data_IF_849093306813
#
_entry.id   IF_849093306813
#
_cell.length_a   1.000
_cell.length_b   1.000
_cell.length_c   1.000
_cell.angle_alpha   90.00
_cell.angle_beta   90.00
_cell.angle_gamma   90.00
#
_symmetry.space_group_name_H-M   'P 1'
#
loop_
_entity.id
_entity.type
_entity.pdbx_description
1 polymer ?
#
# COMPACT_ATOMS: atom_id res chain seq x y z
N UNK A 1 37.09 -5.46 8.65
CA UNK A 1 36.09 -5.24 8.03
C UNK A 1 35.52 -6.17 7.27
N UNK A 2 34.37 -6.79 6.70
CA UNK A 2 33.66 -7.13 6.29
C UNK A 2 33.33 -6.86 5.38
N UNK A 3 33.24 -7.18 3.50
CA UNK A 3 32.68 -6.32 2.48
C UNK A 3 31.76 -7.60 2.01
N UNK A 4 30.59 -7.01 2.04
CA UNK A 4 29.47 -7.79 1.12
C UNK A 4 29.26 -6.85 -0.46
N UNK A 5 29.18 -7.32 -1.33
CA UNK A 5 28.33 -6.52 -2.71
C UNK A 5 27.24 -7.66 -3.13
N UNK A 6 26.34 -6.96 -3.91
CA UNK A 6 25.42 -7.81 -4.73
C UNK A 6 24.93 -6.90 -6.11
N UNK A 7 25.26 -7.12 -7.10
CA UNK A 7 25.04 -6.72 -8.36
C UNK A 7 23.96 -7.20 -8.60
N UNK A 8 22.49 -6.97 -9.47
CA UNK A 8 21.00 -7.43 -9.74
C UNK A 8 21.74 -6.84 -11.34
N UNK A 9 21.76 -8.25 -12.38
CA UNK A 9 22.01 -7.90 -13.77
C UNK A 9 20.85 -7.62 -14.42
N UNK A 10 20.38 -6.31 -14.53
CA UNK A 10 19.52 -5.76 -15.63
C UNK A 10 19.54 -4.99 -16.77
N UNK A 11 19.03 -4.69 -17.63
CA UNK A 11 18.86 -4.29 -18.59
C UNK A 11 18.84 -2.68 -18.15
N UNK A 12 20.00 -1.78 -19.35
CA UNK A 12 19.83 -0.53 -18.52
C UNK A 12 18.54 -0.10 -19.77
N UNK A 13 17.84 1.29 -19.48
CA UNK A 13 16.17 1.74 -19.88
C UNK A 13 16.99 1.92 -21.29
N UNK A 14 15.56 1.90 -21.96
CA UNK A 14 16.07 1.76 -23.58
C UNK A 14 16.80 0.95 -23.90
N UNK A 15 17.56 0.24 -23.67
CA UNK A 15 18.28 -1.25 -24.29
C UNK A 15 17.64 -1.36 -25.32
N UNK A 16 17.59 -1.94 -26.74
CA UNK A 16 17.49 -2.25 -27.80
C UNK A 16 17.26 -3.77 -27.89
N UNK A 17 16.58 -4.62 -27.04
CA UNK A 17 16.79 -5.76 -26.78
C UNK A 17 14.79 -6.06 -26.87
N UNK A 18 14.36 -7.13 -27.23
CA UNK A 18 12.87 -7.70 -27.40
C UNK A 18 12.31 -7.50 -26.41
N UNK A 19 12.83 -8.01 -24.72
CA UNK A 19 12.03 -8.28 -23.80
C UNK A 19 13.61 -7.71 -22.63
N UNK A 20 13.84 -6.72 -22.30
CA UNK A 20 14.60 -5.96 -21.58
C UNK A 20 14.37 -6.51 -19.76
N UNK A 21 15.41 -6.97 -19.24
CA UNK A 21 15.22 -7.72 -17.62
C UNK A 21 15.21 -5.62 -17.15
N UNK A 22 14.27 -5.65 -16.93
CA UNK A 22 14.46 -4.01 -16.11
C UNK A 22 14.26 -4.22 -14.54
N UNK A 23 13.81 -5.64 -13.96
CA UNK A 23 13.86 -5.76 -12.50
C UNK A 23 13.87 -7.44 -12.45
N UNK A 24 14.93 -7.64 -11.05
CA UNK A 24 15.12 -8.82 -10.93
C UNK A 24 13.94 -9.74 -10.02
N UNK A 25 12.94 -8.87 -9.08
CA UNK A 25 12.11 -9.72 -9.25
C UNK A 25 10.87 -8.92 -8.80
N UNK A 26 9.86 -9.61 -9.31
CA UNK A 26 8.53 -8.78 -8.88
C UNK A 26 7.25 -9.08 -7.60
N UNK A 27 6.52 -8.57 -6.82
CA UNK A 27 5.49 -8.56 -5.80
C UNK A 27 4.09 -8.71 -6.22
N UNK A 28 4.09 -9.35 -5.61
CA UNK A 28 2.60 -9.85 -5.58
C UNK A 28 2.06 -9.38 -4.34
N UNK A 29 0.73 -9.14 -4.26
CA UNK A 29 -0.03 -8.45 -2.98
C UNK A 29 -1.46 -8.89 -3.79
N UNK A 30 -2.27 -9.22 -2.01
CA UNK A 30 -3.92 -9.05 -2.65
C UNK A 30 -4.49 -8.60 -1.55
N UNK A 31 -5.33 -7.43 -1.31
CA UNK A 31 -5.67 -7.06 0.07
C UNK A 31 -7.12 -6.78 -0.05
N UNK A 32 -8.14 -7.19 0.95
CA UNK A 32 -9.48 -7.26 1.52
C UNK A 32 -10.09 -5.84 2.10
N UNK A 33 -10.84 -5.24 2.03
CA UNK A 33 -11.21 -4.72 2.98
C UNK A 33 -12.52 -4.93 3.27
N UNK A 34 -13.28 -5.21 4.46
CA UNK A 34 -14.42 -4.97 4.70
C UNK A 34 -15.07 -3.69 5.76
N UNK A 35 -16.51 -3.63 5.48
CA UNK A 35 -17.14 -2.90 6.33
C UNK A 35 -18.09 -3.21 7.03
N UNK A 36 -18.18 -2.04 8.00
CA UNK A 36 -19.34 -2.47 8.63
C UNK A 36 -20.71 -1.65 7.99
N UNK A 37 -22.02 -1.87 8.52
CA UNK A 37 -23.11 -1.17 7.61
C UNK A 37 -22.70 -0.01 7.50
N UNK A 38 -22.05 0.86 8.71
CA UNK A 38 -22.20 2.58 8.74
C UNK A 38 -21.14 3.13 7.84
N UNK A 39 -20.59 2.32 7.14
CA UNK A 39 -19.42 2.01 6.10
C UNK A 39 -17.95 2.39 7.10
N UNK A 40 -17.82 2.17 8.17
CA UNK A 40 -16.56 2.11 8.92
C UNK A 40 -15.84 0.54 8.52
N UNK A 41 -14.36 0.79 8.45
CA UNK A 41 -13.54 -0.31 8.00
C UNK A 41 -13.99 -1.11 9.24
N UNK A 42 -14.49 -2.51 9.11
CA UNK A 42 -14.04 -3.07 10.12
C UNK A 42 -13.08 -3.92 10.75
N UNK A 43 -12.12 -4.29 9.01
CA UNK A 43 -11.18 -5.44 8.81
C UNK A 43 -10.40 -5.24 8.07
N UNK A 44 -9.16 -4.92 7.29
CA UNK A 44 -8.20 -4.63 6.78
C UNK A 44 -7.35 -6.30 6.44
N UNK A 45 -7.40 -7.27 5.02
CA UNK A 45 -6.82 -8.62 5.19
C UNK A 45 -5.32 -8.18 3.91
N UNK A 46 -4.16 -8.30 4.10
CA UNK A 46 -3.57 -8.10 3.46
C UNK A 46 -2.68 -8.86 3.34
N UNK A 47 -2.59 -10.20 1.78
CA UNK A 47 -1.58 -11.22 1.62
C UNK A 47 -0.91 -10.35 0.77
N UNK A 48 0.71 -10.49 0.87
CA UNK A 48 2.29 -10.17 0.25
C UNK A 48 2.63 -10.99 0.11
N UNK A 49 2.92 -11.86 -1.02
CA UNK A 49 4.55 -12.82 -1.32
C UNK A 49 5.65 -11.86 -1.42
N UNK A 50 6.43 -12.59 -0.31
CA UNK A 50 8.19 -12.06 0.49
C UNK A 50 8.53 -12.44 -0.29
N UNK A 51 9.28 -13.78 -0.95
CA UNK A 51 9.22 -15.20 -1.61
C UNK A 51 9.76 -15.73 -0.19
N UNK A 52 11.13 -15.21 0.32
CA UNK A 52 11.27 -15.64 1.92
C UNK A 52 11.31 -14.72 2.93
N UNK A 53 10.45 -14.98 4.13
CA UNK A 53 10.30 -13.47 4.81
C UNK A 53 11.86 -13.92 5.63
N UNK A 54 12.90 -13.13 5.55
CA UNK A 54 13.87 -12.91 6.43
C UNK A 54 14.02 -12.88 7.75
N UNK A 55 12.90 -11.88 8.01
CA UNK A 55 12.51 -11.71 9.58
C UNK A 55 10.72 -11.35 9.42
N UNK A 56 10.09 -12.10 9.64
CA UNK A 56 8.48 -12.37 9.67
C UNK A 56 7.99 -10.92 10.49
N UNK A 57 8.42 -10.84 11.76
CA UNK A 57 8.05 -10.29 12.75
C UNK A 57 7.69 -8.33 11.62
N UNK A 58 9.46 -8.19 11.22
CA UNK A 58 9.67 -6.91 10.58
C UNK A 58 9.04 -7.16 9.30
N UNK A 59 8.70 -8.16 8.14
CA UNK A 59 7.51 -8.29 7.17
C UNK A 59 6.35 -7.11 7.60
N UNK A 60 5.59 -8.98 9.08
CA UNK A 60 4.11 -8.32 9.30
C UNK A 60 4.38 -6.19 9.56
N UNK A 61 5.10 -6.00 10.25
CA UNK A 61 5.26 -4.65 10.86
C UNK A 61 5.20 -3.90 8.87
N UNK A 62 6.16 -4.19 8.38
CA UNK A 62 6.16 -3.55 6.84
C UNK A 62 4.35 -3.50 6.60
N UNK A 63 3.81 -4.81 6.10
CA UNK A 63 2.31 -4.46 5.46
C UNK A 63 1.75 -3.80 6.34
N UNK A 64 1.68 -4.14 7.75
CA UNK A 64 0.78 -3.24 8.72
C UNK A 64 0.84 -1.95 8.40
N UNK A 65 2.23 -1.22 8.19
CA UNK A 65 2.28 0.04 8.29
C UNK A 65 1.93 0.74 6.48
N UNK A 66 1.95 -0.32 5.42
CA UNK A 66 2.11 0.02 4.19
C UNK A 66 -0.10 0.18 4.06
N UNK A 67 -0.72 -0.94 4.81
CA UNK A 67 -1.95 -1.49 4.72
C UNK A 67 -2.34 0.73 5.17
N UNK A 68 -1.28 1.19 6.43
CA UNK A 68 -2.13 2.25 7.08
C UNK A 68 -1.75 3.34 6.36
N UNK A 69 -1.21 3.54 5.69
CA UNK A 69 -0.71 4.48 4.74
C UNK A 69 -1.36 4.58 3.35
N UNK A 70 -1.74 3.77 3.18
CA UNK A 70 -2.77 3.71 1.45
C UNK A 70 -4.03 3.66 2.32
N UNK A 71 -4.67 3.37 3.73
CA UNK A 71 -6.17 3.78 4.31
C UNK A 71 -6.15 5.10 3.97
N UNK A 72 -4.94 6.42 4.51
CA UNK A 72 -4.59 7.33 4.37
C UNK A 72 -4.93 7.97 3.41
N UNK A 73 -4.46 7.66 2.06
CA UNK A 73 -4.34 8.24 1.11
C UNK A 73 -5.86 7.85 0.66
N UNK A 74 -6.43 7.00 1.07
CA UNK A 74 -7.65 6.27 0.23
C UNK A 74 -9.08 7.52 0.76
N UNK A 75 -8.69 7.46 2.28
CA UNK A 75 -9.51 8.27 3.04
C UNK A 75 -9.81 9.63 3.31
N UNK A 76 -8.53 10.30 4.02
CA UNK A 76 -8.10 11.21 4.35
C UNK A 76 -7.01 11.86 4.35
N UNK A 77 -6.18 11.67 3.35
CA UNK A 77 -5.16 12.91 3.35
C UNK A 77 -5.44 13.53 2.12
N UNK A 78 -5.18 14.79 1.98
CA UNK A 78 -4.95 15.80 0.74
C UNK A 78 -4.32 16.62 1.10
N UNK A 79 -3.17 16.94 -0.20
CA UNK A 79 -2.43 17.08 -0.29
C UNK A 79 -3.01 18.51 -1.82
N UNK A 80 -3.65 19.56 -1.20
CA UNK A 80 -3.80 20.68 -1.87
C UNK A 80 -2.99 21.49 -2.25
N UNK A 81 -2.68 21.97 -3.94
CA UNK A 81 -1.91 22.78 -4.27
C UNK A 81 -2.34 23.82 -4.51
N UNK A 82 -2.15 24.78 -4.66
CA UNK A 82 -2.52 26.46 -5.38
C UNK A 82 -1.07 27.27 -6.15
N UNK A 83 -1.21 26.50 -7.59
CA UNK A 83 -0.78 27.06 -8.23
C UNK A 83 0.98 26.72 -8.21
N UNK A 84 0.90 25.48 -8.17
CA UNK A 84 1.83 24.60 -7.45
C UNK A 84 2.23 24.61 -6.07
N UNK A 85 1.84 25.79 -5.10
CA UNK A 85 2.02 25.70 -3.66
C UNK A 85 1.39 25.29 -2.90
N UNK A 86 2.14 24.33 -1.83
CA UNK A 86 1.20 23.56 -0.54
C UNK A 86 0.28 24.49 -0.46
N UNK A 87 -0.44 24.24 0.22
CA UNK A 87 -1.75 25.01 0.71
C UNK A 87 -1.72 24.13 2.31
N UNK A 88 -1.53 22.89 2.37
CA UNK A 88 -1.37 21.89 3.39
C UNK A 88 -0.31 22.54 4.29
N UNK A 89 -0.58 22.64 6.00
CA UNK A 89 0.95 22.87 6.41
C UNK A 89 1.25 21.64 6.97
N UNK A 90 2.32 21.24 7.44
CA UNK A 90 2.72 20.02 8.26
C UNK A 90 1.82 19.23 9.19
N UNK A 91 1.44 18.07 9.39
CA UNK A 91 0.68 17.90 10.32
C UNK A 91 -0.72 18.11 9.98
N UNK A 92 -1.32 19.04 9.14
CA UNK A 92 -2.77 18.84 8.78
C UNK A 92 -3.32 18.22 7.22
N UNK A 93 -2.44 17.44 6.78
CA UNK A 93 -2.32 16.32 5.69
C UNK A 93 -3.84 15.60 5.77
N UNK A 94 -3.91 14.92 6.68
CA UNK A 94 -5.00 14.23 7.81
C UNK A 94 -4.95 12.74 7.63
N UNK A 95 -3.41 12.50 8.01
CA UNK A 95 -2.96 11.22 8.08
C UNK A 95 -3.26 9.88 8.84
N UNK A 96 -3.70 8.93 8.23
CA UNK A 96 -4.17 7.88 9.06
C UNK A 96 -4.25 8.00 10.36
N UNK A 97 -4.55 7.86 11.99
CA UNK A 97 -4.01 7.90 12.86
C UNK A 97 -4.45 6.64 14.11
N UNK A 98 -3.31 5.90 15.04
CA UNK A 98 -3.45 4.79 15.51
C UNK A 98 -4.92 4.52 15.67
N UNK A 99 -5.32 5.53 16.88
CA UNK A 99 -6.65 5.49 17.13
C UNK A 99 -8.00 4.86 15.91
N UNK A 100 -7.69 5.21 15.21
CA UNK A 100 -8.33 4.79 14.28
C UNK A 100 -8.24 3.50 13.22
N UNK A 101 -6.92 2.90 13.55
CA UNK A 101 -6.78 1.63 12.33
C UNK A 101 -7.24 0.88 12.99
N UNK A 102 -8.16 -0.09 11.84
CA UNK A 102 -9.09 -1.29 12.29
C UNK A 102 -8.54 -2.52 12.94
N UNK A 103 -8.99 -3.90 12.55
CA UNK A 103 -8.57 -5.21 12.80
C UNK A 103 -7.71 -5.13 11.42
N UNK A 104 -6.36 -5.53 11.62
CA UNK A 104 -5.37 -6.00 10.12
C UNK A 104 -4.86 -7.72 10.51
N UNK A 105 -5.09 -7.75 9.50
CA UNK A 105 -4.19 -9.53 9.38
C UNK A 105 -3.94 -9.78 8.01
N UNK A 106 -2.41 -9.57 8.58
CA UNK A 106 -0.91 -9.38 7.69
C UNK A 106 -1.01 -11.15 7.26
N UNK A 107 -1.39 -11.97 6.31
CA UNK A 107 -0.70 -12.94 5.91
C UNK A 107 0.74 -13.05 4.72
N UNK A 108 1.13 -13.64 5.24
CA UNK A 108 2.52 -13.33 4.77
C UNK A 108 3.00 -14.62 3.55
N UNK A 109 2.81 -15.09 2.74
CA UNK A 109 3.14 -15.83 1.37
C UNK A 109 4.87 -15.96 1.07
N UNK A 110 5.22 -17.21 1.41
CA UNK A 110 6.67 -17.34 1.10
C UNK A 110 6.68 -18.52 -0.43
N UNK A 111 6.90 -17.57 -1.57
CA UNK A 111 6.55 -18.61 -2.74
C UNK A 111 8.57 -18.50 -3.22
N UNK A 112 9.06 -20.27 -3.02
CA UNK A 112 10.38 -19.97 -3.80
C UNK A 112 10.29 -19.74 -5.53
N UNK A 113 11.15 -19.44 -5.76
CA UNK A 113 11.74 -19.54 -7.02
C UNK A 113 12.59 -18.50 -7.53
N UNK A 114 12.98 -17.70 -6.31
CA UNK A 114 14.23 -16.23 -6.71
C UNK A 114 15.44 -16.93 -5.80
N UNK A 115 16.55 -17.07 -7.17
CA UNK A 115 18.22 -17.60 -6.48
C UNK A 115 19.05 -16.26 -6.26
N UNK A 116 17.79 -15.41 -6.11
CA UNK A 116 18.84 -13.78 -5.65
C UNK A 116 18.80 -13.69 -4.06
N UNK A 117 19.50 -12.88 -3.44
CA UNK A 117 18.36 -12.33 -2.15
C UNK A 117 18.36 -13.51 -1.10
N UNK A 118 18.95 -14.76 -1.00
CA UNK A 118 18.25 -15.73 -0.31
C UNK A 118 16.94 -16.48 -0.87
N UNK A 119 16.40 -15.70 -1.75
CA UNK A 119 14.82 -16.23 -1.97
C UNK A 119 13.62 -14.76 -1.44
N UNK A 120 14.22 -13.69 -0.96
CA UNK A 120 13.71 -12.91 -0.71
C UNK A 120 13.27 -11.75 -1.70
N UNK A 121 12.13 -11.18 -1.62
CA UNK A 121 11.57 -9.98 -2.06
C UNK A 121 11.37 -9.17 -1.67
N UNK A 122 11.18 -7.81 -2.08
CA UNK A 122 11.65 -6.74 -1.99
C UNK A 122 9.76 -6.23 -1.19
N UNK A 123 9.18 -5.75 -0.24
CA UNK A 123 8.05 -5.53 0.63
C UNK A 123 7.63 -4.08 0.85
N UNK A 124 8.87 -3.21 0.06
CA UNK A 124 8.56 -1.82 0.64
C UNK A 124 7.46 -1.31 -0.09
N UNK A 125 6.86 -0.90 -0.99
CA UNK A 125 6.02 -0.09 -1.33
C UNK A 125 4.68 -0.91 -1.74
N UNK A 126 4.87 -2.22 -2.11
CA UNK A 126 3.79 -2.68 -2.84
C UNK A 126 2.99 -2.79 -1.46
N UNK A 127 3.23 -3.10 -0.41
CA UNK A 127 2.20 -3.38 0.77
C UNK A 127 1.20 -2.24 0.87
N UNK A 128 1.23 -0.97 0.17
CA UNK A 128 0.67 0.30 0.27
C UNK A 128 -0.35 0.34 -1.29
N UNK A 129 -0.19 -0.73 -2.15
CA UNK A 129 0.01 -0.52 -3.11
C UNK A 129 -1.56 -0.71 -3.77
N UNK A 130 -1.79 -2.11 -2.75
CA UNK A 130 -3.54 -2.66 -3.11
C UNK A 130 -4.46 -2.02 -1.97
N UNK A 131 -4.25 -1.16 -1.31
CA UNK A 131 -4.90 -0.72 -0.73
C UNK A 131 -6.13 0.05 -0.66
N UNK A 132 -5.61 1.04 -1.18
CA UNK A 132 -7.05 1.97 -2.04
C UNK A 132 -8.17 1.55 -2.81
N UNK A 133 -7.43 0.75 -4.25
CA UNK A 133 -8.30 0.34 -4.70
C UNK A 133 -9.15 -1.11 -4.27
N UNK A 134 -8.70 -1.62 -3.08
CA UNK A 134 -9.73 -2.74 -1.61
C UNK A 134 -10.39 -2.11 -1.76
N UNK A 135 -10.23 -0.12 -0.34
CA UNK A 135 -10.96 0.39 0.03
C UNK A 135 -12.20 1.04 -1.27
N UNK A 136 -11.72 1.50 -2.18
CA UNK A 136 -12.76 1.75 -3.08
C UNK A 136 -13.68 1.02 -3.69
N UNK A 137 -13.62 -0.51 -3.94
CA UNK A 137 -14.12 -1.57 -4.04
C UNK A 137 -15.20 -1.97 -3.30
N UNK A 138 -14.85 -1.82 -2.12
CA UNK A 138 -15.65 -2.22 -1.06
C UNK A 138 -16.89 -1.04 -0.56
N UNK A 139 -16.78 0.32 -0.17
CA UNK A 139 -17.79 1.36 -0.97
C UNK A 139 -18.33 1.17 -2.10
N UNK A 140 -18.08 0.70 -2.76
CA UNK A 140 -18.48 0.42 -4.34
C UNK A 140 -19.59 -0.57 -4.25
N UNK A 141 -19.27 -1.39 -3.50
CA UNK A 141 -20.30 -2.69 -2.68
C UNK A 141 -21.22 -2.24 -2.32
N UNK A 142 -21.07 -1.04 -1.13
CA UNK A 142 -21.93 -0.67 -0.09
C UNK A 142 -22.99 -0.35 -0.63
N UNK A 143 -22.83 1.17 -1.98
CA UNK A 143 -23.39 2.21 -2.21
C UNK A 143 -24.11 2.18 -3.75
N UNK A 144 -23.17 0.95 -4.65
CA UNK A 144 -23.28 1.31 -5.64
C UNK A 144 -22.47 2.53 -6.60
N UNK A 145 -21.41 2.92 -5.90
CA UNK A 145 -21.03 4.58 -6.54
C UNK A 145 -19.63 4.73 -6.62
N UNK A 146 -19.39 4.68 -8.16
CA UNK A 146 -18.08 4.26 -8.44
C UNK A 146 -17.45 5.53 -8.55
N UNK A 147 -16.30 5.98 -7.40
CA UNK A 147 -15.33 7.55 -7.32
C UNK A 147 -14.03 7.40 -8.10
N UNK A 148 -13.94 7.82 -8.76
CA UNK A 148 -12.73 8.21 -9.48
C UNK A 148 -11.39 8.95 -9.03
N UNK A 149 -11.94 10.01 -8.00
CA UNK A 149 -11.00 10.93 -6.83
C UNK A 149 -10.81 10.47 -5.42
N UNK A 150 -9.29 10.74 -5.17
CA UNK A 150 -9.01 10.13 -3.94
C UNK A 150 -8.64 11.67 -3.27
N UNK A 151 -9.21 11.69 -1.61
CA UNK A 151 -9.76 10.92 -0.73
C UNK A 151 -11.08 10.49 -0.97
N UNK A 152 -12.01 9.51 -0.85
CA UNK A 152 -13.17 8.92 -1.05
C UNK A 152 -14.38 9.86 -0.25
N UNK A 153 -15.13 10.18 -1.17
CA UNK A 153 -16.09 11.14 -0.35
C UNK A 153 -17.18 10.15 0.34
N UNK A 154 -18.38 10.90 0.87
CA UNK A 154 -19.43 10.60 1.70
C UNK A 154 -19.09 9.19 2.47
N UNK A 155 -17.64 9.49 2.80
CA UNK A 155 -17.09 8.17 3.67
C UNK A 155 -17.37 8.40 5.94
N UNK A 156 -17.43 7.71 6.00
CA UNK A 156 -17.35 8.10 8.02
C UNK A 156 -16.17 8.73 7.95
N UNK A 157 -14.99 9.03 7.22
CA UNK A 157 -13.52 9.57 7.81
C UNK A 157 -13.36 10.77 6.67
N UNK A 158 -14.57 11.43 6.16
CA UNK A 158 -14.00 12.09 5.72
C UNK A 158 -14.57 13.68 6.97
N UNK A 159 -13.39 14.34 6.54
CA UNK A 159 -13.47 15.86 7.09
C UNK A 159 -14.76 16.45 6.75
N UNK A 160 -15.13 16.56 8.18
CA UNK A 160 -16.33 17.28 7.97
C UNK A 160 -16.22 19.09 7.75
N UNK A 161 -16.30 19.84 6.89
CA UNK A 161 -16.02 21.16 6.58
C UNK A 161 -15.88 22.10 8.06
N UNK A 162 -15.96 22.44 8.85
CA UNK A 162 -16.23 23.26 9.65
C UNK A 162 -16.62 24.45 9.20
N UNK A 163 -18.00 24.57 9.43
CA UNK A 163 -18.76 25.82 8.93
C UNK A 163 -18.39 27.52 9.77
#
# INVERSE_FOLDING_TARGET
DFMGEYLAKTDAMGTPVPNPVSHVAYGYATQMCVLNEDGSIKKMVAAHDVGKAVNPTSVEGQIEGGVVMGMGYALTEQYELDHGIPKSKFGTLGLFKADKVPELDSIVVEKPGIDVAYGAIGIGEITSIPTAPAIADAYYRLNGEFQTVLPLKNTPYEKKKKK
#
